data_IF_333860339088
#
_entry.id   IF_333860339088
#
_cell.length_a   1.000
_cell.length_b   1.000
_cell.length_c   1.000
_cell.angle_alpha   90.00
_cell.angle_beta   90.00
_cell.angle_gamma   90.00
#
_symmetry.space_group_name_H-M   'P 1'
#
loop_
_entity.id
_entity.type
_entity.pdbx_description
1 polymer ?
#
# COMPACT_ATOMS: atom_id res chain seq x y z
N UNK A 1 -4.72 0.27 -13.63
CA UNK A 1 -4.86 1.83 -13.20
C UNK A 1 -4.64 2.27 -14.76
N UNK A 2 -5.64 3.03 -15.36
CA UNK A 2 -5.97 3.48 -16.28
C UNK A 2 -4.56 4.54 -16.74
N UNK A 3 -3.68 4.65 -16.27
CA UNK A 3 -2.66 5.49 -16.17
C UNK A 3 -1.32 5.16 -15.36
N UNK A 4 -0.49 4.95 -15.12
CA UNK A 4 0.48 4.56 -14.99
C UNK A 4 1.23 5.69 -14.06
N UNK A 5 1.64 6.93 -13.91
CA UNK A 5 1.53 8.02 -13.41
C UNK A 5 0.43 7.90 -12.01
N UNK A 6 -0.60 7.80 -12.00
CA UNK A 6 -2.06 7.40 -11.15
C UNK A 6 -1.20 6.95 -9.42
N UNK A 7 -1.45 7.30 -8.89
CA UNK A 7 -1.14 6.72 -7.43
C UNK A 7 -2.18 6.77 -6.76
N UNK A 8 -1.70 5.66 -5.60
CA UNK A 8 -3.16 5.36 -4.66
C UNK A 8 -2.76 5.81 -2.86
N UNK A 9 -3.80 5.81 -2.20
CA UNK A 9 -3.32 5.71 -0.71
C UNK A 9 -4.76 4.56 -0.33
N UNK A 10 -4.69 3.80 0.24
CA UNK A 10 -6.20 3.37 1.33
C UNK A 10 -5.46 3.01 3.09
N UNK A 11 -6.73 2.93 3.22
CA UNK A 11 -6.20 3.25 5.03
C UNK A 11 -7.88 2.21 5.91
N UNK A 12 -7.13 1.13 6.32
CA UNK A 12 -8.48 0.52 7.53
C UNK A 12 -7.49 0.24 8.65
N UNK A 13 -7.95 -0.75 9.27
CA UNK A 13 -7.79 -0.91 10.56
C UNK A 13 -5.97 -0.79 10.94
N UNK A 14 -5.52 -2.11 9.65
CA UNK A 14 -4.16 -2.09 10.27
C UNK A 14 -3.53 -2.02 8.83
N UNK A 15 -4.08 -1.73 7.58
CA UNK A 15 -3.41 -1.72 6.43
C UNK A 15 -3.25 -3.06 5.62
N UNK A 16 -3.15 -4.24 6.26
CA UNK A 16 -3.06 -5.56 5.92
C UNK A 16 -4.26 -5.95 4.92
N UNK A 17 -5.52 -5.77 5.14
CA UNK A 17 -7.17 -6.06 4.29
C UNK A 17 -6.61 -4.67 3.35
N UNK A 18 -5.97 -3.71 3.50
CA UNK A 18 -6.26 -3.31 1.93
C UNK A 18 -5.32 -3.82 1.11
N UNK A 19 -4.10 -3.99 1.51
CA UNK A 19 -3.47 -4.66 0.50
C UNK A 19 -3.38 -5.87 -0.16
N UNK A 20 -3.72 -6.45 1.11
CA UNK A 20 -4.34 -7.71 0.18
C UNK A 20 -5.44 -7.79 -0.63
N UNK A 21 -6.45 -7.29 -0.60
CA UNK A 21 -7.70 -6.73 -1.37
C UNK A 21 -6.85 -5.79 -2.71
N UNK A 22 -6.59 -4.90 -2.13
CA UNK A 22 -5.94 -4.27 -4.09
C UNK A 22 -4.55 -4.92 -4.83
N UNK A 23 -3.59 -5.90 -4.15
CA UNK A 23 -3.41 -6.82 -5.20
C UNK A 23 -3.88 -7.51 -5.72
N UNK A 24 -5.20 -7.69 -5.46
CA UNK A 24 -5.95 -8.80 -6.88
C UNK A 24 -6.77 -8.02 -7.89
N UNK A 25 -6.21 -6.90 -7.67
CA UNK A 25 -6.55 -6.16 -9.20
C UNK A 25 -5.27 -5.94 -9.95
N UNK A 26 -5.43 -6.08 -11.05
CA UNK A 26 -4.74 -6.68 -12.58
C UNK A 26 -3.88 -5.07 -12.71
N UNK A 27 -2.61 -4.38 -12.36
CA UNK A 27 -1.88 -3.29 -12.55
C UNK A 27 -1.41 -2.52 -11.56
N UNK A 28 -1.97 -2.91 -10.23
CA UNK A 28 -1.67 -2.72 -8.57
C UNK A 28 -0.66 -3.30 -8.17
N UNK A 29 -0.07 -2.81 -7.59
CA UNK A 29 1.09 -3.01 -7.00
C UNK A 29 1.27 -2.61 -5.10
N UNK A 30 0.65 -2.99 -4.33
CA UNK A 30 0.08 -2.25 -2.92
C UNK A 30 0.89 -2.93 -1.33
N UNK A 31 1.69 -1.64 -1.09
CA UNK A 31 2.30 -2.34 0.39
C UNK A 31 1.45 -1.89 1.24
N UNK A 32 1.27 -2.58 2.63
CA UNK A 32 1.39 -1.77 4.29
C UNK A 32 2.50 -1.41 4.37
N UNK A 33 2.72 -0.42 4.40
CA UNK A 33 3.73 0.96 5.02
C UNK A 33 3.51 1.70 6.66
N UNK A 34 4.33 1.51 7.37
CA UNK A 34 3.87 1.72 8.93
C UNK A 34 5.26 3.29 9.09
N UNK A 35 5.72 3.62 8.21
CA UNK A 35 6.79 4.65 8.72
C UNK A 35 7.00 5.03 7.00
N UNK A 36 7.88 6.36 6.91
CA UNK A 36 8.17 7.02 5.84
C UNK A 36 9.12 6.08 5.44
N UNK A 37 10.48 5.24 6.04
CA UNK A 37 11.41 4.69 5.22
C UNK A 37 10.72 3.18 5.05
N UNK A 38 10.22 2.28 5.06
CA UNK A 38 8.97 1.69 4.63
C UNK A 38 8.05 1.68 3.47
N UNK A 39 7.36 3.16 3.27
CA UNK A 39 7.20 3.98 2.09
C UNK A 39 8.03 3.94 0.76
N UNK A 40 9.40 4.66 1.08
CA UNK A 40 10.05 5.00 0.42
C UNK A 40 11.01 3.73 -0.23
N UNK A 41 11.32 2.82 0.64
CA UNK A 41 11.73 1.23 0.38
C UNK A 41 10.62 0.81 -0.87
N UNK A 42 9.54 0.85 -0.50
CA UNK A 42 8.37 -0.29 -1.21
C UNK A 42 8.61 0.52 -2.59
N UNK A 43 8.34 1.43 -2.74
CA UNK A 43 8.75 2.30 -4.39
C UNK A 43 9.93 1.62 -4.57
N UNK A 44 11.40 2.03 -3.83
CA UNK A 44 12.49 1.84 -4.51
C UNK A 44 12.73 0.34 -4.96
N UNK A 45 12.22 -0.53 -4.24
CA UNK A 45 12.67 -1.95 -4.39
C UNK A 45 11.40 -2.81 -5.20
N UNK A 46 9.97 -2.37 -5.23
CA UNK A 46 8.54 -3.30 -5.29
C UNK A 46 7.77 -2.42 -6.28
N UNK A 47 8.53 -1.34 -6.71
CA UNK A 47 7.51 0.07 -7.41
C UNK A 47 6.14 0.13 -7.47
N UNK A 48 5.78 0.37 -5.71
CA UNK A 48 4.42 0.18 -5.68
C UNK A 48 3.96 1.09 -6.17
N UNK A 49 2.98 1.48 -6.61
CA UNK A 49 1.71 2.21 -6.85
C UNK A 49 0.59 2.82 -6.10
N UNK A 50 0.48 2.01 -4.83
CA UNK A 50 -0.91 1.92 -3.62
C UNK A 50 0.01 2.29 -2.70
N UNK A 51 -0.15 2.97 -1.55
CA UNK A 51 0.29 2.88 0.12
C UNK A 51 -1.07 2.32 0.51
N UNK A 52 -0.60 1.20 1.35
CA UNK A 52 -1.91 1.11 2.77
C UNK A 52 -1.43 1.49 3.91
N UNK A 53 -1.80 1.81 4.51
CA UNK A 53 -1.75 2.09 6.02
C UNK A 53 -3.27 1.54 7.10
N UNK A 54 -2.42 1.93 8.10
CA UNK A 54 -3.33 1.55 9.16
C UNK A 54 -3.55 2.69 10.15
N UNK A 55 -4.73 2.84 10.17
CA UNK A 55 -5.37 3.85 11.43
C UNK A 55 -4.82 3.50 12.66
N UNK A 56 -5.31 2.30 13.16
CA UNK A 56 -5.23 1.71 14.60
C UNK A 56 -3.52 1.09 14.67
N UNK A 57 -3.37 0.96 15.81
CA UNK A 57 -2.34 0.00 16.58
C UNK A 57 -2.36 -1.33 15.87
N UNK A 58 -1.75 -1.89 15.27
CA UNK A 58 -1.32 -3.35 15.06
C UNK A 58 -1.80 -3.90 16.35
N UNK A 59 -2.66 -4.60 17.16
CA UNK A 59 -3.48 -5.27 18.19
C UNK A 59 -3.33 -6.12 18.52
N UNK A 60 -2.09 -6.23 18.30
CA UNK A 60 -0.84 -7.44 18.81
C UNK A 60 0.75 -6.94 19.35
#
# INVERSE_FOLDING_TARGET
MDNEDTKGVLICGTGVGMSIAANKVKGIRASNVTNVKTAIQSVEHNDVNVLCLGFGKSRY
#
